data_IF_251264193628
#
_entry.id   IF_251264193628
#
_cell.length_a   1.000
_cell.length_b   1.000
_cell.length_c   1.000
_cell.angle_alpha   90.00
_cell.angle_beta   90.00
_cell.angle_gamma   90.00
#
_symmetry.space_group_name_H-M   'P 1'
#
loop_
_entity.id
_entity.type
_entity.pdbx_description
1 polymer ?
#
# COMPACT_ATOMS: atom_id res chain seq x y z
N UNK A 1 23.06 -67.92 25.78
CA UNK A 1 23.61 -68.28 24.51
C UNK A 1 23.14 -67.56 23.99
N UNK A 2 23.71 -66.18 23.98
CA UNK A 2 25.28 -65.81 23.31
C UNK A 2 24.44 -65.23 21.53
N UNK A 3 24.28 -64.06 21.47
CA UNK A 3 25.36 -63.39 20.60
C UNK A 3 25.17 -63.85 19.01
N UNK A 4 24.81 -62.92 18.13
CA UNK A 4 26.30 -62.02 17.01
C UNK A 4 24.92 -61.27 16.17
N UNK A 5 24.64 -60.16 16.02
CA UNK A 5 26.23 -59.04 15.65
C UNK A 5 26.35 -59.31 13.72
N UNK A 6 26.20 -58.43 13.59
CA UNK A 6 26.79 -57.69 11.86
C UNK A 6 26.66 -58.34 10.25
N UNK A 7 26.22 -57.73 9.57
CA UNK A 7 26.77 -57.12 8.43
C UNK A 7 27.82 -57.14 7.03
N UNK A 8 27.35 -56.59 6.34
CA UNK A 8 28.03 -56.81 4.73
C UNK A 8 27.10 -57.59 3.93
N UNK A 9 26.68 -57.26 2.84
CA UNK A 9 27.23 -56.68 1.92
C UNK A 9 27.20 -56.81 0.02
N UNK A 10 27.30 -55.50 -0.24
CA UNK A 10 27.55 -55.73 -1.93
C UNK A 10 27.00 -56.56 -2.90
N UNK A 11 26.42 -55.97 -3.90
CA UNK A 11 26.87 -56.37 -5.50
C UNK A 11 26.20 -57.71 -6.41
N UNK A 12 25.21 -57.53 -7.03
CA UNK A 12 25.52 -57.77 -8.29
C UNK A 12 24.34 -57.61 -9.22
N UNK A 13 25.05 -57.19 -10.70
CA UNK A 13 24.72 -56.33 -11.88
C UNK A 13 23.88 -57.57 -12.27
N UNK A 14 22.82 -57.37 -13.30
CA UNK A 14 22.04 -58.17 -14.55
C UNK A 14 21.06 -57.10 -15.35
N UNK A 15 21.57 -57.04 -16.22
CA UNK A 15 21.10 -56.44 -17.57
C UNK A 15 20.28 -57.48 -18.19
N UNK A 16 19.13 -56.75 -18.66
CA UNK A 16 18.33 -57.59 -19.74
C UNK A 16 16.70 -56.41 -19.85
N UNK A 17 16.40 -55.64 -20.97
CA UNK A 17 16.60 -56.06 -22.11
C UNK A 17 14.98 -56.45 -22.78
N UNK A 18 14.06 -55.33 -23.59
CA UNK A 18 13.22 -55.35 -24.68
C UNK A 18 11.81 -55.63 -24.03
N UNK A 19 11.13 -54.98 -24.37
CA UNK A 19 9.96 -55.17 -25.08
C UNK A 19 8.96 -53.28 -24.72
N UNK A 20 8.60 -52.80 -25.96
CA UNK A 20 7.30 -51.85 -26.23
C UNK A 20 6.59 -52.94 -26.43
N UNK A 21 5.32 -52.60 -25.93
CA UNK A 21 4.03 -52.40 -26.62
C UNK A 21 2.53 -51.62 -26.62
N UNK A 22 2.00 -51.36 -27.39
CA UNK A 22 1.21 -50.18 -27.54
C UNK A 22 -0.71 -50.18 -26.75
N UNK A 23 -0.81 -49.28 -26.26
CA UNK A 23 -1.96 -49.56 -26.11
C UNK A 23 -3.14 -48.19 -26.35
N UNK A 24 -3.97 -48.56 -27.31
CA UNK A 24 -4.78 -47.49 -27.81
C UNK A 24 -5.82 -47.07 -26.81
N UNK A 25 -6.52 -45.62 -26.55
CA UNK A 25 -7.92 -44.98 -26.75
C UNK A 25 -8.42 -45.42 -25.66
N UNK A 26 -8.96 -44.28 -24.84
CA UNK A 26 -9.75 -44.18 -23.59
C UNK A 26 -10.43 -42.57 -23.28
N UNK A 27 -10.39 -41.31 -23.86
CA UNK A 27 -11.19 -40.13 -23.74
C UNK A 27 -12.27 -40.36 -22.98
N UNK A 28 -12.22 -40.28 -21.50
CA UNK A 28 -13.53 -40.08 -20.46
C UNK A 28 -13.17 -38.50 -20.45
N UNK A 29 -13.60 -37.69 -20.43
CA UNK A 29 -14.01 -36.29 -20.39
C UNK A 29 -14.74 -36.30 -19.30
N UNK A 30 -13.90 -36.29 -18.32
CA UNK A 30 -14.26 -35.25 -16.77
C UNK A 30 -14.52 -33.93 -16.83
N UNK A 31 -16.02 -33.20 -16.71
CA UNK A 31 -16.41 -32.00 -16.46
C UNK A 31 -15.82 -31.29 -15.07
N UNK A 32 -14.76 -30.53 -15.68
CA UNK A 32 -14.27 -29.60 -14.37
C UNK A 32 -15.56 -28.76 -14.06
N UNK A 33 -16.67 -28.70 -12.92
CA UNK A 33 -17.45 -27.60 -12.91
C UNK A 33 -16.46 -26.46 -12.33
N UNK A 34 -16.35 -25.64 -13.16
CA UNK A 34 -15.62 -24.13 -12.42
C UNK A 34 -16.83 -23.65 -11.41
N UNK A 35 -16.67 -23.29 -10.30
CA UNK A 35 -17.84 -21.89 -9.56
C UNK A 35 -17.34 -20.79 -10.37
N UNK A 36 -17.85 -20.25 -10.94
CA UNK A 36 -17.84 -18.97 -11.18
C UNK A 36 -19.11 -18.11 -10.38
N UNK A 37 -17.57 -17.45 -9.53
CA UNK A 37 -18.04 -16.33 -8.87
C UNK A 37 -17.74 -15.48 -9.71
N UNK A 38 -18.99 -14.51 -9.88
CA UNK A 38 -19.33 -13.29 -10.22
C UNK A 38 -19.02 -12.11 -9.80
N UNK A 39 -18.18 -11.24 -10.46
CA UNK A 39 -17.63 -9.82 -10.20
C UNK A 39 -18.48 -9.25 -11.11
N UNK A 40 -19.08 -8.16 -10.54
CA UNK A 40 -20.37 -7.49 -11.18
C UNK A 40 -18.74 -6.48 -12.50
N UNK A 41 -18.92 -6.70 -13.70
CA UNK A 41 -18.51 -6.23 -15.16
C UNK A 41 -19.70 -4.73 -14.83
N UNK A 42 -18.92 -3.69 -14.86
CA UNK A 42 -19.74 -2.24 -15.45
C UNK A 42 -18.86 -2.00 -16.57
N UNK A 43 -19.84 -2.93 -17.19
CA UNK A 43 -19.93 -2.46 -18.77
C UNK A 43 -21.35 -1.74 -19.07
N UNK A 44 -20.57 -0.21 -19.40
CA UNK A 44 -21.79 0.48 -19.97
C UNK A 44 -21.42 0.94 -21.15
N UNK A 45 -21.82 0.74 -22.68
CA UNK A 45 -21.81 1.11 -24.22
C UNK A 45 -21.37 2.36 -24.40
N UNK A 46 -20.39 2.84 -24.77
CA UNK A 46 -19.96 4.22 -25.32
C UNK A 46 -21.12 3.83 -26.76
N UNK A 47 -21.60 5.04 -26.35
CA UNK A 47 -22.83 5.12 -27.18
C UNK A 47 -21.67 6.69 -28.03
N UNK A 48 -21.16 6.96 -29.37
CA UNK A 48 -21.08 8.42 -30.24
C UNK A 48 -22.21 8.56 -30.54
N UNK A 49 -22.21 9.54 -29.99
CA UNK A 49 -23.21 10.44 -30.97
C UNK A 49 -22.65 11.99 -31.01
N UNK A 50 -22.09 12.07 -32.84
CA UNK A 50 -21.87 13.26 -33.02
C UNK A 50 -23.05 14.21 -32.86
N UNK A 51 -23.21 15.19 -32.11
CA UNK A 51 -24.11 16.57 -32.49
C UNK A 51 -23.60 17.52 -32.89
N UNK A 52 -24.07 18.27 -34.01
CA UNK A 52 -23.50 19.15 -35.39
C UNK A 52 -23.73 20.66 -34.36
N UNK A 53 -22.91 21.79 -35.09
CA UNK A 53 -22.66 22.63 -35.06
C UNK A 53 -23.91 23.57 -34.94
N UNK A 54 -24.00 24.71 -34.27
CA UNK A 54 -24.64 25.98 -34.68
C UNK A 54 -23.87 27.22 -34.01
N UNK A 55 -23.53 27.89 -34.88
CA UNK A 55 -22.92 29.15 -35.27
C UNK A 55 -23.98 30.03 -34.75
N UNK A 56 -23.76 31.06 -33.65
CA UNK A 56 -24.42 32.37 -33.45
C UNK A 56 -23.00 33.35 -32.75
N UNK A 57 -22.47 34.42 -33.59
CA UNK A 57 -21.92 35.17 -33.27
C UNK A 57 -22.70 36.09 -32.50
N UNK A 58 -21.51 36.71 -31.69
CA UNK A 58 -21.77 38.30 -30.79
C UNK A 58 -20.61 38.21 -30.04
N UNK A 59 -20.19 39.93 -30.05
CA UNK A 59 -19.17 40.48 -29.34
C UNK A 59 -19.10 40.59 -27.99
N UNK A 60 -17.77 40.88 -27.66
CA UNK A 60 -17.56 40.80 -25.88
C UNK A 60 -17.71 41.68 -25.33
N UNK A 61 -17.91 41.80 -24.07
CA UNK A 61 -17.98 43.13 -23.27
C UNK A 61 -16.68 42.63 -22.34
N UNK A 62 -15.63 43.68 -22.08
CA UNK A 62 -14.84 44.65 -21.38
C UNK A 62 -14.65 43.59 -19.77
N UNK A 63 -13.54 43.86 -19.31
CA UNK A 63 -13.34 43.51 -17.67
C UNK A 63 -13.73 44.58 -17.45
N UNK A 64 -14.27 44.22 -15.76
CA UNK A 64 -14.09 44.79 -14.83
C UNK A 64 -13.72 44.37 -13.67
N UNK A 65 -12.47 44.50 -13.45
CA UNK A 65 -11.65 44.24 -12.23
C UNK A 65 -12.35 44.60 -10.79
N UNK A 66 -13.44 43.77 -10.00
CA UNK A 66 -13.75 44.00 -8.90
C UNK A 66 -13.49 42.75 -8.05
N UNK A 67 -12.40 43.27 -7.30
CA UNK A 67 -11.41 42.02 -6.05
C UNK A 67 -12.67 42.32 -5.14
N UNK A 68 -13.35 41.19 -5.29
CA UNK A 68 -14.39 41.28 -3.79
C UNK A 68 -14.52 39.80 -3.09
N UNK A 69 -13.91 39.97 -1.72
CA UNK A 69 -14.20 39.05 -0.57
C UNK A 69 -14.90 37.67 -0.59
N UNK A 70 -15.69 37.22 -1.59
CA UNK A 70 -16.43 36.62 -1.82
C UNK A 70 -16.08 35.05 -1.74
N UNK A 71 -14.72 34.86 -2.78
CA UNK A 71 -14.54 33.79 -3.18
C UNK A 71 -14.47 32.74 -2.32
N UNK A 72 -13.43 33.69 -1.13
CA UNK A 72 -13.35 32.05 0.19
C UNK A 72 -14.49 31.79 0.66
N UNK A 73 -15.74 32.62 1.16
CA UNK A 73 -17.11 32.09 1.55
C UNK A 73 -17.64 31.32 0.78
N UNK A 74 -18.12 31.68 -0.42
CA UNK A 74 -18.24 30.36 -1.78
C UNK A 74 -17.63 29.41 -2.22
N UNK A 75 -16.39 29.13 -1.74
CA UNK A 75 -15.44 27.45 -1.54
C UNK A 75 -15.74 27.18 -0.25
N UNK A 76 -15.85 27.62 0.97
CA UNK A 76 -16.38 26.91 1.86
C UNK A 76 -17.71 26.60 1.68
N UNK A 77 -18.42 27.38 1.52
CA UNK A 77 -20.20 27.39 1.19
C UNK A 77 -20.47 25.91 0.35
N UNK A 78 -19.65 25.57 -1.05
CA UNK A 78 -19.70 24.45 -1.55
C UNK A 78 -19.06 23.53 -1.18
N UNK A 79 -17.81 23.75 -0.48
CA UNK A 79 -17.37 22.50 0.09
C UNK A 79 -18.68 21.85 1.46
N UNK A 80 -19.15 22.90 2.03
CA UNK A 80 -20.78 22.88 3.27
C UNK A 80 -21.47 22.31 2.87
N UNK A 81 -22.13 22.75 1.33
CA UNK A 81 -23.39 22.54 1.09
C UNK A 81 -23.76 20.86 0.14
N UNK A 82 -22.22 20.21 0.60
CA UNK A 82 -22.23 19.16 -0.11
C UNK A 82 -23.31 17.96 0.85
N UNK A 83 -24.34 18.61 1.55
CA UNK A 83 -24.82 17.78 2.45
C UNK A 83 -26.28 17.54 2.11
N UNK A 84 -26.07 18.22 0.09
CA UNK A 84 -27.43 17.72 -0.12
C UNK A 84 -27.33 16.61 -1.37
N UNK A 85 -27.72 15.34 -1.25
CA UNK A 85 -28.38 14.29 -1.75
C UNK A 85 -27.53 14.06 -3.49
N UNK A 86 -26.72 14.70 -3.71
CA UNK A 86 -26.20 14.46 -5.28
C UNK A 86 -24.60 14.52 -5.14
N UNK A 87 -24.61 12.87 -5.50
CA UNK A 87 -22.55 12.63 -5.48
C UNK A 87 -21.97 13.40 -6.51
N UNK A 88 -22.70 14.23 -7.05
CA UNK A 88 -21.46 15.28 -8.06
C UNK A 88 -20.94 16.66 -7.89
N UNK A 89 -21.88 16.46 -6.38
CA UNK A 89 -21.74 18.19 -5.85
C UNK A 89 -20.41 18.26 -5.30
N UNK A 90 -20.03 16.97 -4.87
CA UNK A 90 -18.54 17.39 -4.23
C UNK A 90 -17.52 16.89 -5.24
N UNK A 91 -17.90 16.63 -6.38
CA UNK A 91 -16.99 16.28 -7.66
C UNK A 91 -16.53 18.18 -8.22
N UNK A 92 -17.92 18.83 -8.44
CA UNK A 92 -18.19 19.82 -8.84
C UNK A 92 -16.78 20.94 -7.70
N UNK A 93 -17.25 20.83 -6.48
CA UNK A 93 -17.04 21.56 -4.96
C UNK A 93 -15.21 21.46 -5.47
N UNK A 94 -14.81 20.09 -5.96
CA UNK A 94 -12.98 20.09 -5.79
C UNK A 94 -12.46 20.81 -7.25
N UNK A 95 -13.50 20.54 -8.57
CA UNK A 95 -12.96 21.39 -9.73
C UNK A 95 -13.03 22.39 -9.52
N UNK A 96 -14.01 23.16 -8.96
CA UNK A 96 -14.00 25.12 -8.60
C UNK A 96 -12.82 25.18 -7.82
N UNK A 97 -12.32 24.29 -6.48
CA UNK A 97 -11.30 24.65 -5.78
C UNK A 97 -9.82 24.62 -7.13
N UNK A 98 -9.70 23.85 -7.42
CA UNK A 98 -8.89 23.81 -8.43
C UNK A 98 -8.46 25.12 -9.24
N UNK A 99 -9.50 25.39 -9.99
CA UNK A 99 -10.25 26.04 -10.59
C UNK A 99 -9.60 27.52 -10.10
N UNK A 100 -10.34 27.49 -9.13
CA UNK A 100 -9.98 28.81 -8.42
C UNK A 100 -8.00 28.92 -8.04
N UNK A 101 -7.53 27.93 -7.86
CA UNK A 101 -6.42 28.00 -7.88
C UNK A 101 -5.42 28.26 -8.94
N UNK A 102 -5.51 27.67 -10.29
CA UNK A 102 -5.24 27.97 -11.61
C UNK A 102 -5.21 29.31 -11.63
N UNK A 103 -6.63 29.79 -11.85
CA UNK A 103 -6.75 31.22 -12.04
C UNK A 103 -6.41 31.99 -11.17
N UNK A 104 -6.17 32.17 -9.72
CA UNK A 104 -5.53 32.95 -8.97
C UNK A 104 -4.41 32.91 -8.79
N UNK A 105 -3.70 31.94 -8.52
CA UNK A 105 -2.12 32.13 -8.89
C UNK A 105 -1.14 32.13 -10.20
N UNK A 106 -2.36 31.43 -11.27
CA UNK A 106 -1.62 31.79 -12.69
C UNK A 106 -0.68 30.67 -13.06
N UNK A 107 -0.97 29.34 -11.85
CA UNK A 107 0.33 28.33 -12.73
C UNK A 107 -0.50 27.40 -13.54
N UNK A 108 0.56 26.64 -14.44
CA UNK A 108 -0.05 26.20 -15.38
C UNK A 108 -0.94 24.88 -14.48
N UNK A 109 -1.69 24.24 -15.91
CA UNK A 109 -3.03 23.08 -15.17
C UNK A 109 -1.44 22.15 -14.32
N UNK A 110 -0.37 21.22 -15.30
CA UNK A 110 0.14 20.53 -14.50
C UNK A 110 0.51 20.52 -13.57
N UNK A 111 1.01 21.59 -12.51
CA UNK A 111 1.77 22.25 -11.95
C UNK A 111 0.17 22.27 -10.74
N UNK A 112 -0.80 22.74 -10.41
CA UNK A 112 -1.87 22.98 -10.41
C UNK A 112 -2.49 21.40 -9.82
N UNK A 113 -2.55 20.57 -10.63
CA UNK A 113 -2.66 18.92 -10.69
C UNK A 113 -1.58 18.78 -9.33
N UNK A 114 -0.59 18.50 -10.21
CA UNK A 114 0.47 18.10 -9.24
C UNK A 114 0.62 18.71 -8.03
N UNK A 115 0.34 19.81 -7.86
CA UNK A 115 0.33 20.38 -5.93
C UNK A 115 -1.15 19.88 -5.30
N UNK A 116 -2.25 20.23 -6.14
CA UNK A 116 -3.38 19.40 -4.68
C UNK A 116 -3.19 17.82 -4.57
N UNK A 117 -2.03 17.48 -5.39
CA UNK A 117 -1.68 15.89 -4.80
C UNK A 117 -0.70 16.09 -3.32
N UNK A 118 -0.20 16.90 -3.66
CA UNK A 118 0.62 17.47 -2.60
C UNK A 118 0.01 18.01 -1.38
N UNK A 119 -0.89 18.78 -1.57
CA UNK A 119 -1.63 19.54 -0.72
C UNK A 119 -2.93 18.42 0.12
N UNK A 120 -3.26 17.46 -0.46
CA UNK A 120 -4.16 16.30 -0.17
C UNK A 120 -3.53 15.57 0.94
N UNK A 121 -2.41 15.09 0.74
CA UNK A 121 -1.47 14.32 1.51
C UNK A 121 -1.18 15.50 2.70
N UNK A 122 -0.53 16.73 2.59
CA UNK A 122 -0.24 17.66 3.96
C UNK A 122 -1.50 17.64 4.84
N UNK A 123 -2.74 17.78 4.06
CA UNK A 123 -3.92 17.70 5.19
C UNK A 123 -4.26 16.33 5.57
N UNK A 124 -4.49 15.29 5.11
CA UNK A 124 -4.31 14.10 5.70
C UNK A 124 -3.14 13.59 6.50
N UNK A 125 -2.23 14.25 6.21
CA UNK A 125 -1.40 14.52 7.51
C UNK A 125 -1.77 13.80 8.84
N UNK A 126 -1.64 14.51 9.86
CA UNK A 126 -2.19 14.61 11.01
C UNK A 126 -3.04 12.88 11.55
N UNK A 127 -4.01 12.70 10.71
CA UNK A 127 -4.70 11.56 9.84
C UNK A 127 -4.04 10.21 10.34
N UNK A 128 -2.74 10.05 9.76
CA UNK A 128 -1.62 9.16 9.50
C UNK A 128 -0.49 9.37 10.68
N UNK A 129 -0.61 10.55 11.29
CA UNK A 129 0.18 10.37 12.64
C UNK A 129 -0.57 9.86 13.99
N UNK A 130 -1.87 9.99 13.61
CA UNK A 130 -3.02 9.34 14.97
C UNK A 130 -2.94 7.89 14.38
N UNK A 131 -2.93 7.43 13.46
CA UNK A 131 -2.59 5.74 12.12
C UNK A 131 -1.64 5.21 13.45
N UNK A 132 -0.45 6.13 13.06
CA UNK A 132 1.09 5.19 13.56
C UNK A 132 0.84 5.51 14.75
N UNK A 133 0.47 6.43 15.91
CA UNK A 133 -0.23 6.26 17.30
C UNK A 133 -0.63 4.97 17.95
N UNK A 134 -2.05 4.40 17.16
CA UNK A 134 -2.57 3.63 17.41
C UNK A 134 -1.69 2.26 16.91
N UNK A 135 -0.69 2.33 15.93
CA UNK A 135 -0.23 1.42 15.52
C UNK A 135 0.83 1.03 16.50
N UNK A 136 1.11 1.82 17.13
CA UNK A 136 2.19 1.65 17.83
C UNK A 136 1.43 0.89 19.25
N UNK A 137 0.77 1.62 19.73
CA UNK A 137 -0.20 0.66 21.28
C UNK A 137 -0.37 -0.96 20.69
N UNK A 138 -0.78 -0.79 19.68
CA UNK A 138 -1.20 -2.86 19.24
C UNK A 138 0.17 -3.30 19.03
N UNK A 139 1.34 -2.59 18.73
CA UNK A 139 2.53 -3.58 18.73
C UNK A 139 2.88 -3.97 20.24
N UNK A 140 2.84 -2.96 20.87
CA UNK A 140 2.78 -2.57 22.29
C UNK A 140 1.74 -3.84 23.02
N UNK A 141 0.70 -4.31 22.06
CA UNK A 141 -0.33 -5.06 22.82
C UNK A 141 -0.20 -7.08 22.37
N UNK A 142 0.93 -6.91 21.09
CA UNK A 142 1.34 -8.16 20.65
C UNK A 142 1.54 -9.21 21.84
N UNK A 143 2.30 -8.94 22.76
CA UNK A 143 2.52 -10.14 23.39
C UNK A 143 1.43 -10.82 24.38
N UNK A 144 0.20 -9.64 24.71
CA UNK A 144 -1.05 -10.08 25.18
C UNK A 144 -2.12 -11.10 24.09
N UNK A 145 -1.57 -10.28 22.81
CA UNK A 145 -2.55 -11.17 21.96
C UNK A 145 -2.02 -12.59 21.51
N UNK A 146 -1.01 -12.50 21.72
CA UNK A 146 0.07 -14.12 21.43
C UNK A 146 -0.60 -14.86 22.67
N UNK A 147 -0.49 -14.55 24.20
CA UNK A 147 -0.77 -15.30 25.32
C UNK A 147 -2.30 -15.60 24.64
N UNK A 148 -3.37 -14.81 24.47
CA UNK A 148 -4.19 -14.86 24.14
C UNK A 148 -4.89 -15.85 22.92
N UNK A 149 -4.02 -15.74 22.02
CA UNK A 149 -4.25 -16.60 21.21
C UNK A 149 -3.39 -18.13 21.25
N UNK A 150 -2.74 -18.45 22.48
CA UNK A 150 -2.05 -19.75 22.80
C UNK A 150 -3.15 -20.02 23.38
N UNK A 151 -4.04 -19.39 24.27
CA UNK A 151 -4.96 -19.87 25.25
C UNK A 151 -6.25 -20.00 24.55
N UNK A 152 -6.61 -19.48 23.81
CA UNK A 152 -7.65 -19.72 22.41
C UNK A 152 -7.80 -21.21 21.53
N UNK A 153 -6.35 -21.26 21.27
CA UNK A 153 -5.96 -22.71 20.53
C UNK A 153 -6.18 -23.70 21.39
N UNK A 154 -5.43 -23.38 22.45
CA UNK A 154 -5.68 -25.04 23.85
C UNK A 154 -7.26 -24.91 23.77
N UNK A 155 -7.83 -23.93 24.33
CA UNK A 155 -9.73 -24.17 24.61
C UNK A 155 -9.93 -24.80 23.46
N UNK A 156 -9.85 -24.46 21.96
CA UNK A 156 -10.28 -25.33 20.69
C UNK A 156 -9.77 -26.85 20.70
N UNK A 157 -8.69 -26.99 21.09
CA UNK A 157 -8.22 -28.14 20.81
C UNK A 157 -9.10 -29.12 21.81
N UNK A 158 -9.21 -29.44 22.88
CA UNK A 158 -10.12 -29.90 23.74
C UNK A 158 -11.71 -29.87 23.71
N UNK A 159 -12.32 -28.68 22.70
CA UNK A 159 -13.10 -28.90 22.45
C UNK A 159 -13.66 -30.40 21.31
N UNK A 160 -14.49 -31.09 21.80
CA UNK A 160 -15.10 -32.49 20.67
C UNK A 160 -15.78 -31.34 19.71
N UNK A 161 -15.11 -32.33 18.51
CA UNK A 161 -15.96 -31.41 17.56
C UNK A 161 -17.14 -31.39 16.91
N UNK A 162 -18.28 -32.78 17.44
CA UNK A 162 -19.56 -32.72 17.67
C UNK A 162 -19.97 -31.78 18.68
N UNK A 163 -19.40 -31.08 19.21
CA UNK A 163 -19.90 -30.02 20.28
C UNK A 163 -19.61 -28.38 19.67
N UNK A 164 -20.83 -28.47 18.80
CA UNK A 164 -21.24 -27.22 18.03
C UNK A 164 -21.30 -25.67 18.88
N UNK A 165 -22.29 -25.74 20.19
CA UNK A 165 -21.87 -24.57 21.19
C UNK A 165 -20.79 -23.99 21.99
N UNK A 166 -19.91 -25.54 22.30
CA UNK A 166 -18.70 -25.18 22.62
C UNK A 166 -17.40 -24.22 21.65
N UNK A 167 -17.83 -24.41 20.32
CA UNK A 167 -17.05 -23.95 19.36
C UNK A 167 -17.47 -22.91 19.36
N UNK A 168 -18.79 -22.44 19.59
CA UNK A 168 -19.35 -21.37 19.36
C UNK A 168 -19.18 -19.73 20.75
N UNK A 169 -18.71 -21.05 22.01
CA UNK A 169 -18.51 -20.12 22.91
C UNK A 169 -17.58 -19.71 23.43
N UNK A 170 -15.55 -20.57 22.72
CA UNK A 170 -14.74 -20.42 22.36
C UNK A 170 -14.18 -19.17 21.72
N UNK A 171 -15.13 -19.28 20.22
CA UNK A 171 -15.47 -18.61 19.37
C UNK A 171 -15.69 -16.97 19.81
N UNK A 172 -16.46 -17.13 20.92
CA UNK A 172 -17.19 -15.78 21.47
C UNK A 172 -16.37 -15.18 22.10
N UNK A 173 -15.50 -16.33 23.42
CA UNK A 173 -14.61 -15.63 24.43
C UNK A 173 -13.11 -15.16 23.69
N UNK A 174 -13.04 -15.63 22.64
CA UNK A 174 -11.86 -15.40 22.13
C UNK A 174 -12.34 -13.67 21.63
N UNK A 175 -13.09 -13.51 21.13
CA UNK A 175 -13.07 -12.34 20.49
C UNK A 175 -13.79 -11.29 21.53
N UNK A 176 -14.21 -11.62 22.85
CA UNK A 176 -14.38 -10.82 24.17
C UNK A 176 -12.65 -10.68 24.66
N UNK A 177 -12.20 -11.50 24.87
CA UNK A 177 -10.13 -11.25 25.08
C UNK A 177 -9.52 -10.32 23.77
N UNK A 178 -9.91 -10.90 22.78
CA UNK A 178 -9.51 -9.61 21.64
C UNK A 178 -10.12 -7.82 21.84
N UNK A 179 -11.37 -8.05 22.32
CA UNK A 179 -12.00 -6.50 22.56
C UNK A 179 -11.14 -6.51 23.94
N UNK A 180 -11.20 -7.11 25.11
CA UNK A 180 -10.39 -6.57 26.10
C UNK A 180 -9.02 -6.01 26.02
N UNK A 181 -8.34 -7.12 25.61
CA UNK A 181 -6.90 -6.27 25.25
C UNK A 181 -6.88 -5.25 24.33
N UNK A 182 -7.82 -4.76 23.34
CA UNK A 182 -7.83 -3.54 22.56
C UNK A 182 -8.21 -2.72 23.79
N UNK A 183 -8.99 -3.14 24.72
CA UNK A 183 -9.61 -1.78 25.37
C UNK A 183 -8.66 -2.01 26.86
N UNK A 184 -7.53 -2.87 27.08
CA UNK A 184 -6.35 -2.69 27.44
C UNK A 184 -5.48 -1.16 27.18
N UNK A 185 -4.97 -1.41 25.57
CA UNK A 185 -3.98 -0.65 25.19
C UNK A 185 -5.00 0.71 24.89
N UNK A 186 -5.94 1.04 24.97
CA UNK A 186 -6.44 1.98 24.55
C UNK A 186 -6.76 2.32 23.25
N UNK A 187 -6.62 1.40 22.17
CA UNK A 187 -6.76 1.28 20.88
C UNK A 187 -7.86 0.43 20.17
N UNK A 188 -8.38 0.93 18.92
CA UNK A 188 -9.33 0.42 18.48
C UNK A 188 -9.01 0.02 16.56
N UNK A 189 -9.17 -1.45 16.52
CA UNK A 189 -8.74 -1.58 14.86
C UNK A 189 -8.69 -0.47 13.79
N UNK A 190 -9.87 0.20 13.68
CA UNK A 190 -10.29 0.96 12.79
C UNK A 190 -9.07 2.55 12.84
N UNK A 191 -8.30 2.84 14.09
CA UNK A 191 -7.33 4.25 14.46
C UNK A 191 -6.28 3.02 13.81
N UNK A 192 -6.03 1.73 13.78
CA UNK A 192 -4.68 1.37 13.10
C UNK A 192 -4.64 1.46 11.17
N UNK A 193 -5.91 1.93 10.76
CA UNK A 193 -5.84 1.88 9.62
C UNK A 193 -6.56 3.02 8.90
N UNK A 194 -6.81 3.96 9.63
CA UNK A 194 -7.74 5.51 9.83
C UNK A 194 -7.10 6.36 8.84
N UNK A 195 -5.77 6.60 8.57
CA UNK A 195 -4.94 6.98 7.33
C UNK A 195 -5.32 6.75 6.21
N UNK A 196 -5.34 5.32 5.94
CA UNK A 196 -5.49 4.98 4.70
C UNK A 196 -6.94 4.95 4.14
N UNK A 197 -8.15 4.47 5.14
CA UNK A 197 -9.14 4.54 5.09
C UNK A 197 -9.86 6.13 4.88
N UNK A 198 -8.94 7.36 5.35
CA UNK A 198 -9.41 8.63 4.70
C UNK A 198 -8.77 9.08 3.17
N UNK A 199 -7.23 8.52 3.06
CA UNK A 199 -6.79 9.21 1.72
C UNK A 199 -7.73 8.27 0.90
N UNK A 200 -7.53 7.04 0.84
CA UNK A 200 -8.08 6.07 -0.63
C UNK A 200 -9.77 6.79 -1.11
N UNK A 201 -10.80 7.40 -0.67
CA UNK A 201 -12.05 7.79 -1.22
C UNK A 201 -11.39 9.13 -1.33
N UNK A 202 -10.64 10.06 -1.20
CA UNK A 202 -10.09 11.40 -1.13
C UNK A 202 -9.38 11.00 -2.38
N UNK A 203 -8.46 10.31 -2.69
CA UNK A 203 -7.33 9.51 -3.98
C UNK A 203 -8.63 9.46 -4.89
N UNK A 204 -9.41 8.65 -4.97
CA UNK A 204 -9.96 8.07 -6.02
C UNK A 204 -11.40 9.75 -6.38
N UNK A 205 -11.60 10.35 -5.28
CA UNK A 205 -12.30 11.68 -5.59
C UNK A 205 -11.76 12.65 -6.54
N UNK A 206 -10.24 12.71 -6.47
CA UNK A 206 -9.69 13.57 -7.09
C UNK A 206 -9.00 13.95 -8.57
N UNK A 207 -8.78 11.85 -8.57
CA UNK A 207 -8.23 11.24 -9.82
C UNK A 207 -9.71 10.91 -10.70
N UNK A 208 -10.55 11.17 -10.07
CA UNK A 208 -12.01 10.74 -10.82
C UNK A 208 -12.30 12.58 -11.54
N UNK A 209 -12.13 13.62 -10.52
CA UNK A 209 -12.20 15.14 -10.84
C UNK A 209 -11.60 15.54 -12.14
N UNK A 210 -10.22 15.15 -11.77
CA UNK A 210 -9.03 15.42 -12.14
C UNK A 210 -9.52 15.01 -14.15
N UNK A 211 -9.76 13.68 -13.79
CA UNK A 211 -10.07 12.86 -15.45
C UNK A 211 -11.04 13.30 -15.93
N UNK A 212 -12.58 14.48 -15.11
CA UNK A 212 -13.41 14.43 -15.49
C UNK A 212 -13.21 16.26 -16.03
N UNK A 213 -12.53 16.72 -15.10
CA UNK A 213 -12.08 18.41 -15.47
C UNK A 213 -11.34 17.82 -17.29
N UNK A 214 -10.70 17.47 -17.28
CA UNK A 214 -9.89 17.13 -18.32
C UNK A 214 -10.52 16.24 -19.97
N UNK A 215 -11.53 15.96 -19.75
CA UNK A 215 -12.23 15.43 -20.12
C UNK A 215 -14.05 15.83 -20.94
N UNK A 216 -14.17 16.74 -19.89
CA UNK A 216 -15.53 17.39 -20.21
C UNK A 216 -15.24 19.11 -20.57
N UNK A 217 -14.13 19.44 -21.42
CA UNK A 217 -13.57 20.06 -21.75
C UNK A 217 -14.40 21.90 -21.13
N UNK A 218 -14.89 21.65 -19.99
CA UNK A 218 -15.72 23.17 -19.19
C UNK A 218 -14.10 24.11 -18.88
N UNK A 219 -13.32 23.44 -18.81
CA UNK A 219 -12.34 24.39 -18.07
C UNK A 219 -11.22 24.65 -19.40
N UNK A 220 -10.84 26.34 -19.61
CA UNK A 220 -9.70 26.74 -20.69
C UNK A 220 -8.59 26.28 -20.15
N UNK A 221 -7.69 25.91 -21.22
CA UNK A 221 -6.38 25.58 -20.83
C UNK A 221 -5.37 24.32 -20.47
N UNK A 222 -6.27 23.12 -20.87
CA UNK A 222 -5.90 22.09 -20.50
C UNK A 222 -5.15 21.29 -21.86
N UNK A 223 -5.33 21.57 -22.93
CA UNK A 223 -4.59 21.81 -24.15
C UNK A 223 -3.77 22.10 -23.99
N UNK A 224 -2.92 22.97 -24.09
CA UNK A 224 -1.59 24.15 -23.31
C UNK A 224 -1.17 24.50 -22.17
N UNK A 225 -1.73 24.05 -21.33
CA UNK A 225 -1.22 24.28 -19.77
C UNK A 225 -0.46 23.03 -19.09
N UNK A 226 0.38 22.24 -20.24
CA UNK A 226 0.98 20.87 -20.12
C UNK A 226 2.47 21.34 -19.55
N UNK A 227 3.10 20.19 -19.53
CA UNK A 227 4.63 20.18 -19.18
C UNK A 227 5.59 19.68 -20.15
N UNK A 228 6.69 20.69 -20.51
CA UNK A 228 7.63 19.97 -21.57
C UNK A 228 7.11 19.74 -23.42
N UNK A 229 6.83 18.67 -23.53
CA UNK A 229 6.33 17.83 -24.75
C UNK A 229 5.13 17.56 -24.60
N UNK A 230 4.83 17.07 -23.16
CA UNK A 230 3.36 16.92 -22.48
C UNK A 230 2.59 17.98 -22.68
N UNK A 231 2.38 18.99 -23.88
CA UNK A 231 1.66 19.84 -23.85
C UNK A 231 0.05 20.54 -23.49
N UNK A 232 -0.73 19.16 -24.94
CA UNK A 232 -2.31 18.55 -24.58
C UNK A 232 -2.25 17.76 -23.52
N UNK A 233 -2.48 18.27 -22.38
CA UNK A 233 -3.20 17.17 -20.78
C UNK A 233 -4.32 16.20 -21.30
N UNK A 234 -5.04 16.81 -22.22
CA UNK A 234 -6.16 16.26 -22.49
C UNK A 234 -6.01 14.87 -23.21
N UNK A 235 -4.78 14.82 -24.32
CA UNK A 235 -4.41 13.97 -24.74
C UNK A 235 -4.18 12.34 -24.34
N UNK A 236 -3.81 11.38 -24.73
CA UNK A 236 -3.26 10.58 -23.68
C UNK A 236 -1.38 10.48 -24.59
N UNK A 237 -1.08 9.71 -23.41
CA UNK A 237 0.81 10.45 -23.72
C UNK A 237 0.96 8.60 -24.55
N UNK A 238 1.60 9.67 -25.78
CA UNK A 238 2.43 8.82 -26.68
C UNK A 238 3.64 8.20 -26.24
N UNK A 239 4.32 9.07 -26.07
CA UNK A 239 5.55 8.62 -25.00
C UNK A 239 5.70 7.25 -24.28
N UNK A 240 4.60 6.88 -23.91
CA UNK A 240 3.79 6.27 -22.82
C UNK A 240 4.65 6.48 -21.01
N UNK A 241 5.73 7.55 -21.08
CA UNK A 241 6.54 7.95 -20.09
C UNK A 241 6.02 8.36 -18.92
N UNK A 242 4.82 8.35 -19.27
CA UNK A 242 3.49 9.08 -17.80
C UNK A 242 2.90 7.74 -17.10
N UNK A 243 2.19 6.85 -18.02
CA UNK A 243 1.88 5.72 -17.82
C UNK A 243 2.86 4.84 -16.71
N UNK A 244 3.85 5.00 -17.18
CA UNK A 244 5.42 3.93 -16.83
C UNK A 244 5.58 4.69 -15.36
N UNK A 245 5.70 5.99 -15.45
CA UNK A 245 6.59 6.65 -14.11
C UNK A 245 5.31 7.10 -12.91
N UNK A 246 3.74 6.90 -13.45
CA UNK A 246 3.15 6.55 -12.23
C UNK A 246 2.58 4.87 -11.85
N UNK A 247 3.12 4.25 -12.72
CA UNK A 247 2.88 2.67 -12.11
C UNK A 247 4.26 2.64 -11.50
N UNK A 248 5.52 2.82 -11.92
CA UNK A 248 6.58 2.59 -10.97
C UNK A 248 6.92 3.17 -9.88
N UNK A 249 5.98 4.91 -9.76
CA UNK A 249 6.06 5.56 -8.44
C UNK A 249 4.86 4.92 -7.35
N UNK A 250 4.19 4.02 -8.20
CA UNK A 250 3.12 3.34 -7.00
C UNK A 250 3.94 2.41 -6.62
N UNK A 251 4.68 1.61 -7.41
CA UNK A 251 5.51 0.17 -6.91
C UNK A 251 6.41 0.59 -6.51
N UNK A 252 6.64 1.72 -5.78
CA UNK A 252 7.91 2.17 -5.25
C UNK A 252 7.18 2.43 -3.58
N UNK A 253 5.95 3.35 -4.20
CA UNK A 253 5.40 3.43 -2.60
C UNK A 253 4.95 1.91 -1.97
N UNK A 254 4.41 1.20 -2.75
CA UNK A 254 4.47 0.03 -1.93
C UNK A 254 5.40 -1.33 -1.35
N UNK A 255 6.58 -1.26 -2.36
CA UNK A 255 7.51 -1.42 -1.83
C UNK A 255 8.06 -0.92 -0.56
N UNK A 256 8.57 0.45 -0.13
CA UNK A 256 8.66 1.23 0.64
C UNK A 256 7.66 0.71 2.13
N UNK A 257 6.40 0.42 1.87
CA UNK A 257 5.20 0.17 2.92
C UNK A 257 6.06 -1.41 3.33
N UNK A 258 6.15 -2.76 1.85
CA UNK A 258 6.04 -3.79 2.43
C UNK A 258 7.54 -4.00 3.53
N UNK A 259 8.28 -3.62 3.02
CA UNK A 259 9.85 -3.73 4.44
C UNK A 259 9.23 -3.70 5.84
N UNK A 260 8.49 -3.09 6.61
CA UNK A 260 8.21 -2.75 7.36
C UNK A 260 6.77 -3.65 8.31
N UNK A 261 6.18 -4.43 7.37
CA UNK A 261 5.37 -5.37 7.83
C UNK A 261 5.47 -7.09 7.37
N UNK A 262 4.60 -7.66 8.04
CA UNK A 262 5.14 -9.03 8.08
C UNK A 262 3.63 -9.74 7.51
N UNK A 263 3.64 -10.78 7.54
CA UNK A 263 2.41 -12.42 7.53
C UNK A 263 1.38 -11.47 6.57
N UNK A 264 0.20 -11.66 6.50
CA UNK A 264 -0.75 -10.96 5.19
C UNK A 264 -0.94 -9.65 4.79
N UNK A 265 -0.40 -9.05 5.44
CA UNK A 265 -0.05 -7.49 4.69
C UNK A 265 1.04 -7.33 4.07
N UNK A 266 1.90 -8.38 3.94
CA UNK A 266 3.64 -8.33 2.80
C UNK A 266 2.72 -8.90 1.74
N UNK A 267 2.28 -10.30 1.75
CA UNK A 267 1.47 -10.63 0.61
C UNK A 267 0.43 -9.68 -0.40
N UNK A 268 -0.67 -9.36 0.57
CA UNK A 268 -1.72 -7.95 0.02
C UNK A 268 -0.53 -6.63 -0.69
N UNK A 269 0.46 -6.20 -0.19
CA UNK A 269 0.98 -5.34 -0.97
C UNK A 269 1.74 -5.81 -1.78
N UNK A 270 2.67 -6.97 -1.99
CA UNK A 270 3.13 -7.55 -2.92
C UNK A 270 2.07 -7.75 -4.03
N UNK A 271 0.88 -8.44 -3.81
CA UNK A 271 -0.31 -8.45 -5.03
C UNK A 271 0.10 -7.18 -5.47
N UNK A 272 -0.59 -5.96 -4.74
CA UNK A 272 -0.70 -4.42 -5.22
C UNK A 272 0.32 -4.89 -6.55
N UNK A 273 1.73 -4.51 -5.96
CA UNK A 273 2.91 -4.42 -6.86
C UNK A 273 2.65 -5.30 -8.48
N UNK A 274 2.36 -6.45 -7.97
CA UNK A 274 1.90 -7.11 -9.58
C UNK A 274 0.56 -6.45 -10.05
N UNK A 275 -0.40 -6.06 -9.48
CA UNK A 275 -1.43 -5.09 -9.65
C UNK A 275 -1.07 -4.10 -10.74
N UNK A 276 -0.10 -3.59 -9.86
CA UNK A 276 0.11 -2.20 -10.49
C UNK A 276 0.84 -2.14 -11.83
N UNK A 277 1.67 -3.32 -12.21
CA UNK A 277 2.42 -3.51 -13.21
C UNK A 277 1.51 -3.80 -14.53
N UNK A 278 -0.24 -4.91 -13.92
CA UNK A 278 -0.45 -5.48 -15.25
C UNK A 278 -1.74 -4.36 -15.39
N UNK A 279 -1.65 -3.55 -14.94
CA UNK A 279 -2.56 -2.38 -14.72
C UNK A 279 -1.81 -1.30 -15.97
N UNK A 280 -0.67 -1.10 -16.25
CA UNK A 280 -0.27 -0.12 -17.27
C UNK A 280 -0.81 -0.26 -18.76
N UNK A 281 -1.66 -1.46 -19.29
CA UNK A 281 -2.05 -1.21 -20.49
C UNK A 281 -3.51 -1.01 -20.62
N UNK A 282 -3.85 -0.33 -18.81
CA UNK A 282 -4.89 0.46 -18.89
C UNK A 282 -5.10 1.72 -18.89
N UNK A 283 -3.73 2.05 -18.04
CA UNK A 283 -3.25 3.25 -17.64
C UNK A 283 -2.90 4.44 -19.09
N UNK A 284 -2.89 3.45 -19.92
CA UNK A 284 -1.84 3.90 -21.08
C UNK A 284 -3.21 5.02 -21.89
N UNK A 285 -4.46 4.68 -21.69
CA UNK A 285 -5.73 5.32 -21.98
C UNK A 285 -5.71 6.79 -21.48
N UNK A 286 -5.12 7.09 -19.84
CA UNK A 286 -5.43 7.97 -19.17
C UNK A 286 -5.26 9.30 -19.75
N UNK A 287 -5.90 10.53 -19.94
CA UNK A 287 -5.44 11.53 -20.10
C UNK A 287 -4.21 12.05 -19.69
N UNK A 288 -3.19 12.98 -20.08
CA UNK A 288 -1.68 13.14 -19.59
C UNK A 288 -2.19 13.89 -18.17
N UNK A 289 -2.95 14.74 -17.79
CA UNK A 289 -3.69 15.55 -17.10
C UNK A 289 -3.83 14.86 -15.81
N UNK A 290 -4.02 13.60 -15.69
CA UNK A 290 -4.48 12.63 -14.49
C UNK A 290 -2.52 12.41 -13.60
N UNK A 291 -2.31 12.11 -14.91
CA UNK A 291 -0.74 11.20 -14.05
C UNK A 291 0.24 12.85 -13.20
N UNK A 292 0.16 14.20 -13.94
CA UNK A 292 0.43 14.78 -12.93
C UNK A 292 -0.25 14.77 -11.69
N UNK A 293 -1.63 14.48 -11.10
CA UNK A 293 -1.60 14.82 -10.36
C UNK A 293 -1.63 13.45 -9.46
N UNK A 294 -1.27 11.78 -10.13
CA UNK A 294 -1.08 10.80 -9.50
C UNK A 294 0.42 11.02 -9.37
N UNK A 295 1.66 11.61 -9.29
CA UNK A 295 2.33 11.64 -9.57
C UNK A 295 3.41 12.46 -8.51
N UNK A 296 1.83 13.64 -8.13
CA UNK A 296 2.60 14.88 -7.28
C UNK A 296 2.08 14.32 -6.04
N UNK A 297 0.54 13.12 -5.98
CA UNK A 297 0.67 12.43 -5.05
C UNK A 297 1.16 11.47 -4.39
N UNK A 298 2.16 10.66 -5.52
CA UNK A 298 2.97 9.67 -4.72
C UNK A 298 4.07 10.32 -4.87
N UNK A 299 5.06 11.07 -5.51
CA UNK A 299 5.69 12.11 -4.76
C UNK A 299 5.71 12.17 -3.03
N UNK A 300 4.57 13.08 -2.72
CA UNK A 300 4.24 13.43 -1.72
C UNK A 300 4.28 12.31 -0.53
N UNK A 301 3.49 11.32 -1.37
CA UNK A 301 3.26 9.99 -0.39
C UNK A 301 5.02 8.96 -0.02
N UNK A 302 5.96 9.05 -0.86
CA UNK A 302 7.01 8.50 -0.36
C UNK A 302 7.72 9.98 0.13
N UNK A 303 8.19 10.77 0.12
CA UNK A 303 8.18 11.79 0.98
C UNK A 303 7.69 11.55 2.59
N UNK A 304 6.55 11.61 2.51
CA UNK A 304 5.90 11.41 3.79
C UNK A 304 6.67 10.37 4.47
N UNK A 305 6.76 8.94 3.63
CA UNK A 305 7.24 7.39 3.99
C UNK A 305 8.35 7.95 4.68
N UNK A 306 9.51 8.40 3.72
CA UNK A 306 10.68 8.51 4.08
C UNK A 306 10.80 9.71 5.74
N UNK A 307 10.14 10.60 5.63
CA UNK A 307 10.16 11.61 6.82
C UNK A 307 10.12 10.35 8.15
N UNK A 308 9.03 9.40 8.00
CA UNK A 308 8.27 8.38 9.08
C UNK A 308 8.94 7.41 9.15
N UNK A 309 10.18 7.37 8.22
CA UNK A 309 11.41 6.15 8.66
C UNK A 309 12.49 7.01 9.41
N UNK A 310 12.49 8.34 9.49
CA UNK A 310 13.65 9.48 9.94
C UNK A 310 13.04 9.22 11.23
N UNK A 311 14.15 8.58 12.46
CA UNK A 311 14.01 8.77 13.94
C UNK A 311 13.83 10.18 14.52
N UNK A 312 14.32 11.10 13.76
CA UNK A 312 14.89 12.92 14.16
C UNK A 312 13.47 13.50 13.88
N UNK A 313 12.88 13.17 12.85
CA UNK A 313 11.63 13.74 12.04
C UNK A 313 10.20 13.02 13.67
N UNK A 314 10.19 11.49 13.59
CA UNK A 314 9.78 11.26 14.61
C UNK A 314 9.69 11.86 15.98
N UNK A 315 10.55 12.00 16.34
CA UNK A 315 10.74 12.58 17.62
C UNK A 315 10.08 14.20 17.85
N UNK A 316 10.44 15.55 16.74
CA UNK A 316 9.87 16.07 16.58
C UNK A 316 8.41 16.42 16.84
N UNK A 317 7.98 14.80 16.04
CA UNK A 317 5.95 15.25 15.82
C UNK A 317 5.59 14.40 17.14
N UNK A 318 6.26 13.95 17.94
CA UNK A 318 5.65 13.38 19.23
C UNK A 318 5.69 11.84 19.39
N UNK A 319 6.31 11.17 18.25
CA UNK A 319 6.06 9.53 17.70
C UNK A 319 7.51 9.04 18.52
N UNK A 320 7.23 7.58 18.74
CA UNK A 320 8.34 6.68 19.73
C UNK A 320 9.13 6.56 18.36
N UNK A 321 10.42 6.70 18.71
CA UNK A 321 11.31 6.24 17.22
C UNK A 321 11.41 4.64 17.03
N UNK A 322 11.81 4.47 15.65
CA UNK A 322 11.59 2.98 14.95
C UNK A 322 12.85 2.22 15.74
N UNK A 323 12.59 1.36 16.39
CA UNK A 323 13.66 0.52 16.41
C UNK A 323 14.02 -0.62 15.41
N UNK A 324 14.88 -0.09 14.07
CA UNK A 324 15.76 -1.02 13.58
C UNK A 324 16.10 -2.44 14.38
N UNK A 325 15.72 -3.26 14.36
CA UNK A 325 16.32 -4.22 15.32
C UNK A 325 17.45 -4.69 14.05
N UNK A 326 18.55 -3.88 14.18
CA UNK A 326 20.10 -4.31 13.65
C UNK A 326 20.65 -5.32 15.20
N UNK A 327 20.06 -6.67 14.68
CA UNK A 327 20.36 -7.63 15.75
C UNK A 327 20.67 -8.65 14.40
N UNK A 328 21.71 -9.39 14.19
CA UNK A 328 22.08 -10.28 13.85
C UNK A 328 21.67 -11.32 14.09
N UNK A 329 21.05 -12.45 13.00
CA UNK A 329 20.16 -13.33 13.42
C UNK A 329 20.56 -14.08 14.20
N UNK A 330 21.91 -13.90 14.29
CA UNK A 330 22.86 -14.90 14.83
C UNK A 330 22.81 -14.48 16.05
N UNK A 331 23.06 -13.72 16.56
CA UNK A 331 23.22 -13.38 18.22
C UNK A 331 21.81 -12.90 18.52
N UNK A 332 20.62 -13.02 18.07
CA UNK A 332 19.58 -12.96 18.73
C UNK A 332 19.10 -14.42 19.26
N UNK A 333 19.56 -15.73 18.24
CA UNK A 333 19.75 -17.17 18.24
C UNK A 333 20.47 -17.46 19.59
N UNK A 334 21.81 -16.93 19.58
CA UNK A 334 22.45 -17.35 20.53
C UNK A 334 22.45 -16.58 22.01
N UNK A 335 21.76 -15.92 21.71
CA UNK A 335 20.78 -15.46 23.37
C UNK A 335 19.65 -16.69 23.76
N UNK A 336 19.12 -16.77 22.82
CA UNK A 336 17.95 -17.18 23.08
C UNK A 336 18.56 -18.63 23.49
N UNK A 337 19.53 -19.56 22.98
CA UNK A 337 19.80 -20.67 23.13
C UNK A 337 21.25 -21.07 24.42
N UNK A 338 21.19 -19.79 25.02
CA UNK A 338 21.68 -19.69 26.36
C UNK A 338 22.98 -20.14 26.54
N UNK A 339 23.84 -19.65 25.17
CA UNK A 339 24.99 -19.95 25.36
C UNK A 339 25.54 -18.72 26.30
N UNK A 340 26.09 -18.76 27.51
CA UNK A 340 26.97 -18.02 28.19
C UNK A 340 28.42 -17.96 27.44
N UNK A 341 28.67 -17.10 27.03
CA UNK A 341 30.11 -16.18 26.74
C UNK A 341 31.26 -17.19 27.85
N UNK A 342 32.28 -17.52 27.75
CA UNK A 342 33.35 -18.38 28.38
C UNK A 342 33.88 -17.08 29.05
N UNK A 343 33.82 -16.74 30.25
CA UNK A 343 34.58 -15.79 30.93
C UNK A 343 36.09 -15.93 31.01
N UNK A 344 36.50 -14.90 30.16
CA UNK A 344 38.23 -15.15 30.24
C UNK A 344 38.67 -14.66 31.38
N UNK A 345 38.69 -14.60 33.09
CA UNK A 345 39.37 -13.84 33.56
C UNK A 345 39.95 -14.89 34.70
N UNK A 346 41.24 -14.89 34.81
CA UNK A 346 42.60 -15.27 36.32
C UNK A 346 42.41 -16.94 35.85
N UNK A 347 44.11 -17.17 35.37
CA UNK A 347 45.22 -16.67 35.90
C UNK A 347 46.07 -17.60 36.50
N UNK A 348 47.32 -18.33 35.55
CA UNK A 348 48.59 -18.88 35.60
C UNK A 348 49.69 -18.18 35.45
N UNK A 349 50.27 -17.53 35.76
CA UNK A 349 51.50 -16.92 35.67
C UNK A 349 52.35 -18.09 35.19
N UNK A 350 53.38 -18.09 34.33
CA UNK A 350 54.97 -19.05 34.50
C UNK A 350 55.97 -17.76 33.22
N UNK A 351 56.22 -16.94 33.73
CA UNK A 351 57.83 -16.52 33.45
C UNK A 351 58.22 -16.28 31.94
N UNK A 352 58.84 -15.22 32.54
CA UNK A 352 59.82 -14.08 31.66
C UNK A 352 60.98 -14.68 31.37
N UNK A 353 61.36 -15.06 29.90
CA UNK A 353 62.47 -14.63 29.46
C UNK A 353 62.88 -14.19 28.20
N UNK A 354 63.57 -13.38 27.13
CA UNK A 354 63.49 -12.46 27.02
C UNK A 354 64.53 -13.73 25.76
N UNK A 355 65.15 -13.38 24.43
CA UNK A 355 66.45 -13.12 24.34
C UNK A 355 67.02 -12.13 23.22
N UNK A 356 67.63 -11.17 23.59
CA UNK A 356 68.32 -10.19 23.25
C UNK A 356 69.64 -10.92 22.20
N UNK A 357 69.02 -9.77 21.06
CA UNK A 357 70.17 -9.98 19.82
C UNK A 357 71.00 -11.50 19.15
N UNK A 358 70.69 -11.86 17.51
CA UNK A 358 71.35 -11.35 17.01
C UNK A 358 71.96 -11.38 15.30
N UNK A 359 72.09 -10.12 14.43
CA UNK A 359 72.88 -10.38 13.18
C UNK A 359 72.72 -12.30 12.32
N UNK A 360 72.27 -11.84 11.51
CA UNK A 360 72.60 -11.96 10.12
C UNK A 360 71.33 -11.80 8.80
#
# INVERSE_FOLDING_TARGET
MNRQLRALGALRCGSLGLRRAPISGGQKLLHFRTVQAAVPVFAAPYSLDNRRFSTSESAPPTLELTMTDGQLTDVAAAVTSGTGNEPWAIVQGVQSVLETVHTTTGLPWWATLLLSGVTVRAVIFPFYVLQIQAMQRLIQARPDFSKLHSAYKYARTFTPGSDHKGHLDAILLGRQGLKAVMKKYNTRPIQTIMGSVAYIPIFVLMAYSARDMVRSGNFAGFDSGGLLFWKNLMETDSTYVLPILAATSTYGNLELSVRNKSGFWTTLLQGGQYITIFAVPVLVNLPQGVFFYWLGASCSSMAQTIAMNNNNFRRRIGLKPRITETKPPAAAVAEMLGKASPDTTGGAAVVSTAPTKSQQ
#
